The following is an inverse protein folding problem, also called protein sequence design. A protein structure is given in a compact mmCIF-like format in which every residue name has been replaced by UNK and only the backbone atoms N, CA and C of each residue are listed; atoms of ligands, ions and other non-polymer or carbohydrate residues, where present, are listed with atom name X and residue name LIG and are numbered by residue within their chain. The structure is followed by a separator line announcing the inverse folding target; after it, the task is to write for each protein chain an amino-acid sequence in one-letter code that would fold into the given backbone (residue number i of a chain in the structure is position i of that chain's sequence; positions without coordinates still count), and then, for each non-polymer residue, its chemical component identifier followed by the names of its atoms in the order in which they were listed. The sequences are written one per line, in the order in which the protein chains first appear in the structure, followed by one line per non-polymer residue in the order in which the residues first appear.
data_IF_955114166123
#
_entry.id   IF_955114166123
#
_cell.length_a   1.000
_cell.length_b   1.000
_cell.length_c   1.000
_cell.angle_alpha   90.00
_cell.angle_beta   90.00
_cell.angle_gamma   90.00
#
_symmetry.space_group_name_H-M   'P 1'
#
loop_
_entity.id
_entity.type
_entity.pdbx_description
1 polymer ?
#
# COMPACT_ATOMS: atom_id res chain seq x y z
N UNK A 1 -41.19 -9.48 14.77
CA UNK A 1 -40.52 -9.78 13.65
C UNK A 1 -39.35 -8.96 13.05
N UNK A 2 -38.24 -8.52 13.44
CA UNK A 2 -36.91 -8.05 13.84
C UNK A 2 -36.86 -9.06 12.10
N UNK A 3 -36.45 -8.03 11.36
CA UNK A 3 -36.15 -8.64 9.84
C UNK A 3 -34.64 -8.25 9.99
N UNK A 4 -33.71 -9.09 10.56
CA UNK A 4 -32.61 -9.51 10.45
C UNK A 4 -32.31 -9.90 9.13
N UNK A 5 -30.74 -8.95 8.70
CA UNK A 5 -31.06 -8.35 7.26
C UNK A 5 -30.34 -9.87 6.74
N UNK A 6 -30.91 -10.23 6.03
CA UNK A 6 -30.79 -11.70 5.40
C UNK A 6 -29.50 -11.79 4.38
N UNK A 7 -28.78 -12.10 4.50
CA UNK A 7 -27.81 -12.86 3.82
C UNK A 7 -27.60 -11.83 2.25
N UNK A 8 -26.83 -10.85 2.20
CA UNK A 8 -26.45 -10.44 0.60
C UNK A 8 -25.27 -11.58 0.04
N UNK A 9 -25.80 -12.72 0.07
CA UNK A 9 -24.86 -12.91 -1.30
C UNK A 9 -24.28 -12.17 -2.64
N UNK A 10 -23.30 -11.93 -2.96
CA UNK A 10 -22.95 -11.47 -4.23
C UNK A 10 -22.48 -9.84 -4.11
N UNK A 11 -21.59 -9.79 -3.27
CA UNK A 11 -20.29 -8.86 -3.49
C UNK A 11 -18.63 -9.56 -3.51
N UNK A 12 -18.55 -10.54 -3.71
CA UNK A 12 -17.38 -11.60 -3.73
C UNK A 12 -16.87 -11.51 -5.53
N UNK A 13 -17.05 -10.10 -6.34
CA UNK A 13 -16.12 -9.62 -6.86
C UNK A 13 -15.17 -8.68 -6.73
N UNK A 14 -14.02 -8.92 -6.84
CA UNK A 14 -12.96 -8.54 -6.72
C UNK A 14 -12.38 -7.25 -5.86
N UNK A 15 -11.94 -8.58 -4.74
CA UNK A 15 -10.77 -8.53 -4.19
C UNK A 15 -9.31 -9.13 -5.06
N UNK A 16 -9.07 -8.16 -5.25
CA UNK A 16 -7.54 -8.07 -5.56
C UNK A 16 -6.64 -8.06 -3.75
N UNK A 17 -6.21 -9.93 -3.50
CA UNK A 17 -6.55 -10.00 -2.49
C UNK A 17 -5.92 -9.20 -1.47
N UNK A 18 -7.01 -9.71 -0.59
CA UNK A 18 -6.48 -8.47 0.70
C UNK A 18 -5.08 -8.40 1.40
N UNK A 19 -4.62 -10.00 1.18
CA UNK A 19 -3.30 -9.90 1.38
C UNK A 19 -2.15 -9.36 0.60
N UNK A 20 -2.66 -9.28 -0.97
CA UNK A 20 -2.06 -7.94 -2.02
C UNK A 20 -1.54 -6.68 -1.36
N UNK A 21 -3.13 -5.91 -1.12
CA UNK A 21 -2.86 -4.59 -0.78
C UNK A 21 -2.21 -4.37 1.03
N UNK A 22 -2.49 -5.33 1.51
CA UNK A 22 -1.82 -5.45 3.31
C UNK A 22 -0.15 -5.43 3.12
N UNK A 23 0.22 -6.38 1.98
CA UNK A 23 1.68 -6.24 1.72
C UNK A 23 2.48 -5.35 1.12
N UNK A 24 1.53 -4.54 0.09
CA UNK A 24 1.77 -3.51 -0.28
C UNK A 24 2.17 -2.22 0.89
N UNK A 25 0.94 -2.51 1.61
CA UNK A 25 0.36 -1.21 2.40
C UNK A 25 1.69 -1.63 3.43
N UNK A 26 2.05 -2.49 4.14
CA UNK A 26 3.22 -2.65 4.65
C UNK A 26 4.69 -2.57 4.61
N UNK A 27 5.02 -2.75 3.08
CA UNK A 27 5.82 -2.55 2.57
C UNK A 27 6.44 -0.91 2.40
N UNK A 28 5.26 -0.06 2.26
CA UNK A 28 5.09 0.92 1.92
C UNK A 28 5.84 1.86 3.70
N UNK A 29 4.70 1.02 4.61
CA UNK A 29 5.19 1.64 5.77
C UNK A 29 6.62 1.29 6.05
N UNK A 30 7.28 0.49 6.05
CA UNK A 30 8.77 0.47 5.82
C UNK A 30 9.65 1.44 5.62
N UNK A 31 8.88 1.27 4.19
CA UNK A 31 9.98 2.19 3.20
C UNK A 31 10.05 3.89 4.15
N UNK A 32 8.93 4.07 4.35
CA UNK A 32 8.56 5.12 5.52
C UNK A 32 9.46 5.33 6.42
N UNK A 33 9.31 4.09 7.11
CA UNK A 33 10.34 4.00 8.50
C UNK A 33 12.08 4.04 8.24
N UNK A 34 12.38 3.46 6.93
CA UNK A 34 13.47 3.67 6.59
C UNK A 34 14.13 4.72 6.59
N UNK A 35 13.08 5.23 5.74
CA UNK A 35 13.60 7.24 5.25
C UNK A 35 13.76 8.12 6.58
N UNK A 36 12.70 7.70 7.34
CA UNK A 36 12.93 8.69 8.54
C UNK A 36 13.65 8.29 9.83
N UNK A 37 14.89 7.21 9.57
CA UNK A 37 15.83 6.50 9.96
C UNK A 37 17.32 7.40 8.86
N UNK A 38 17.16 7.76 7.76
CA UNK A 38 17.63 8.20 6.94
C UNK A 38 18.70 7.00 6.64
N UNK A 39 18.12 5.46 6.26
CA UNK A 39 18.42 4.62 5.49
C UNK A 39 17.68 4.77 4.15
N UNK A 40 18.13 5.71 3.39
CA UNK A 40 17.62 5.85 2.05
C UNK A 40 17.40 4.62 1.44
N UNK A 41 18.40 3.31 1.38
CA UNK A 41 18.89 2.31 0.43
C UNK A 41 17.90 1.59 0.88
N UNK A 42 17.56 0.88 2.04
CA UNK A 42 16.33 0.23 2.52
C UNK A 42 15.07 1.09 2.08
N UNK A 43 14.98 2.15 2.48
CA UNK A 43 13.41 2.91 1.71
C UNK A 43 13.51 2.49 0.13
N UNK A 44 14.36 3.08 -0.68
CA UNK A 44 14.16 3.40 -1.93
C UNK A 44 14.03 1.54 -2.70
N UNK A 45 14.77 0.71 -2.23
CA UNK A 45 13.86 -0.79 -2.45
C UNK A 45 12.69 -1.32 -1.71
N UNK A 46 12.13 -0.98 -1.23
CA UNK A 46 10.92 -1.15 -0.33
C UNK A 46 9.77 -0.16 -1.39
N UNK A 47 10.09 0.91 -1.31
CA UNK A 47 9.32 1.92 -2.43
C UNK A 47 9.04 1.10 -4.10
N UNK A 48 10.35 0.65 -4.28
CA UNK A 48 10.00 -0.09 -5.40
C UNK A 48 9.74 -1.41 -5.64
N UNK A 49 9.79 -1.72 -4.76
CA UNK A 49 8.83 -3.35 -4.51
C UNK A 49 7.28 -3.08 -4.62
N UNK A 50 6.95 -2.05 -4.16
CA UNK A 50 5.76 -1.96 -3.81
C UNK A 50 5.53 -0.68 -5.08
N UNK A 51 6.39 -0.29 -6.02
CA UNK A 51 5.98 0.46 -7.32
C UNK A 51 5.56 -0.48 -8.02
N UNK A 52 6.49 -1.54 -8.39
CA UNK A 52 6.23 -2.65 -9.14
C UNK A 52 5.13 -3.70 -9.11
N UNK A 53 4.39 -3.74 -7.42
CA UNK A 53 3.10 -4.18 -7.22
C UNK A 53 2.04 -3.26 -7.30
N UNK A 54 2.01 -2.57 -7.34
CA UNK A 54 0.83 -1.13 -7.85
C UNK A 54 1.39 0.41 -7.91
N UNK A 55 1.14 0.26 -8.72
CA UNK A 55 1.79 1.99 -9.78
C UNK A 55 0.68 2.71 -9.40
N UNK A 56 -0.70 2.59 -9.21
CA UNK A 56 -1.95 3.33 -8.55
C UNK A 56 -2.31 3.65 -7.36
N UNK A 57 -1.00 3.52 -6.71
CA UNK A 57 -0.86 3.58 -4.90
C UNK A 57 -0.63 5.12 -4.92
N UNK A 58 -1.82 6.04 -4.55
CA UNK A 58 -0.98 7.63 -4.67
C UNK A 58 -0.41 7.98 -3.39
N UNK A 59 -0.19 7.31 -2.01
CA UNK A 59 0.70 7.65 -0.89
C UNK A 59 2.10 7.26 -1.64
N UNK A 60 2.04 5.89 -2.52
CA UNK A 60 3.80 5.93 -3.10
C UNK A 60 4.23 6.27 -3.92
N UNK A 61 3.16 7.58 -5.18
CA UNK A 61 3.84 8.37 -5.97
C UNK A 61 3.73 9.53 -5.09
N UNK A 62 3.02 9.61 -3.97
CA UNK A 62 3.24 11.34 -3.33
C UNK A 62 4.61 11.28 -2.85
N UNK A 63 5.07 9.91 -2.14
CA UNK A 63 6.25 9.69 -1.47
C UNK A 63 7.74 10.00 -2.31
N UNK A 64 7.53 9.00 -3.80
CA UNK A 64 8.27 9.32 -4.68
C UNK A 64 8.92 10.51 -5.22
N UNK A 65 7.72 11.62 -5.26
CA UNK A 65 7.79 12.85 -5.48
C UNK A 65 8.04 13.65 -4.62
N UNK A 66 8.23 13.50 -3.27
CA UNK A 66 8.89 13.72 -1.93
C UNK A 66 10.33 13.45 -1.80
N UNK A 67 10.77 12.21 -2.28
CA UNK A 67 12.15 11.64 -2.51
C UNK A 67 12.92 12.46 -3.17
N UNK A 68 12.16 12.45 -4.60
CA UNK A 68 12.83 12.96 -5.91
C UNK A 68 13.16 14.65 -6.09
N UNK A 69 12.25 15.21 -5.35
CA UNK A 69 12.46 16.71 -4.46
C UNK A 69 13.38 17.08 -3.56
N UNK A 70 14.41 16.27 -2.74
CA UNK A 70 15.57 15.89 -2.66
C UNK A 70 15.14 16.65 -0.56
N UNK A 71 13.75 16.41 -0.12
CA UNK A 71 13.22 16.94 1.00
C UNK A 71 13.55 15.54 2.12
#
# INVERSE_FOLDING_TARGET
MDYFAVSLPDLLIWEDSLDTKNLIHCKYMLALGYYGMDDKVHAERYLKEVEELDNNHQGIQQFRSLINSGL
#
